data_IF_952153530343
#
_entry.id   IF_952153530343
#
_cell.length_a   1.000
_cell.length_b   1.000
_cell.length_c   1.000
_cell.angle_alpha   90.00
_cell.angle_beta   90.00
_cell.angle_gamma   90.00
#
_symmetry.space_group_name_H-M   'P 1'
#
loop_
_entity.id
_entity.type
_entity.pdbx_description
1 polymer ?
#
# COMPACT_ATOMS: atom_id res chain seq x y z
N UNK A 1 -0.95 17.01 5.42
CA UNK A 1 -2.36 16.98 5.77
C UNK A 1 -2.24 15.63 6.43
N UNK A 2 -2.74 15.48 7.43
CA UNK A 2 -3.45 14.96 8.47
C UNK A 2 -4.85 13.60 7.67
N UNK A 3 -4.99 14.22 6.99
CA UNK A 3 -5.56 12.92 6.59
C UNK A 3 -5.47 12.69 4.30
N UNK A 4 -4.44 12.45 3.95
CA UNK A 4 -4.14 11.75 3.05
C UNK A 4 -5.05 10.69 2.41
N UNK A 5 -5.24 10.16 0.81
CA UNK A 5 -5.43 8.84 0.64
C UNK A 5 -4.54 7.68 1.22
N UNK A 6 -3.40 7.82 1.30
CA UNK A 6 -1.89 6.88 1.40
C UNK A 6 -2.13 7.21 2.85
N UNK A 7 -2.62 8.27 3.95
CA UNK A 7 -2.67 7.93 5.38
C UNK A 7 -4.06 7.21 5.69
N UNK A 8 -4.72 7.22 5.26
CA UNK A 8 -6.36 6.28 5.15
C UNK A 8 -5.82 4.92 4.61
N UNK A 9 -5.06 4.74 3.90
CA UNK A 9 -4.12 3.78 3.27
C UNK A 9 -3.64 2.59 4.19
N UNK A 10 -2.61 3.65 4.85
CA UNK A 10 -2.11 3.00 5.86
C UNK A 10 -2.71 2.38 7.05
N UNK A 11 -3.57 3.03 7.54
CA UNK A 11 -4.51 2.90 8.81
C UNK A 11 -5.64 1.70 8.49
N UNK A 12 -6.23 1.56 7.16
CA UNK A 12 -6.85 0.24 6.83
C UNK A 12 -5.59 -0.54 6.88
N UNK A 13 -4.80 -0.59 6.20
CA UNK A 13 -3.88 -1.86 6.20
C UNK A 13 -3.28 -2.34 7.40
N UNK A 14 -3.24 -1.41 8.58
CA UNK A 14 -2.76 -1.41 9.90
C UNK A 14 -4.05 -2.56 11.00
N UNK A 15 -4.97 -1.69 10.70
CA UNK A 15 -6.24 -2.35 11.07
C UNK A 15 -6.98 -3.90 10.25
N UNK A 16 -6.32 -4.05 9.10
CA UNK A 16 -6.80 -5.22 8.64
C UNK A 16 -8.03 -4.98 7.35
N UNK A 17 -8.88 -3.72 7.60
CA UNK A 17 -9.91 -3.43 7.22
C UNK A 17 -9.94 -3.81 5.73
N UNK A 18 -9.71 -4.49 4.98
CA UNK A 18 -9.76 -4.50 3.48
C UNK A 18 -11.21 -4.11 3.03
N UNK A 19 -12.25 -3.48 3.47
CA UNK A 19 -13.11 -2.62 2.63
C UNK A 19 -12.65 -1.10 2.34
N UNK A 20 -12.26 -0.52 3.62
CA UNK A 20 -11.46 0.88 4.29
C UNK A 20 -10.08 0.52 3.01
N UNK A 21 -9.40 -0.28 2.79
CA UNK A 21 -8.44 -0.23 2.56
C UNK A 21 -8.57 -0.24 0.61
N UNK A 22 -9.82 -1.06 0.23
CA UNK A 22 -9.89 -1.31 -0.77
C UNK A 22 -10.42 0.56 -1.56
N UNK A 23 -11.37 1.32 -0.58
CA UNK A 23 -12.12 2.33 -0.81
C UNK A 23 -10.64 3.49 -1.15
N UNK A 24 -9.86 3.10 -0.99
CA UNK A 24 -8.98 4.45 -1.11
C UNK A 24 -7.37 4.17 -2.68
N UNK A 25 -8.48 3.30 -3.38
CA UNK A 25 -7.51 3.06 -4.47
C UNK A 25 -8.71 2.97 -5.72
N UNK A 26 -9.00 3.05 -6.86
CA UNK A 26 -8.97 3.23 -8.67
C UNK A 26 -9.84 1.99 -8.67
N UNK A 27 -10.75 1.71 -9.33
CA UNK A 27 -11.33 -0.25 -9.50
C UNK A 27 -10.25 -0.37 -10.18
N UNK A 28 -9.42 0.52 -11.57
CA UNK A 28 -8.54 -0.02 -12.37
C UNK A 28 -7.65 0.36 -11.77
N UNK A 29 -6.95 0.04 -10.65
CA UNK A 29 -5.66 0.94 -10.03
C UNK A 29 -4.33 -0.36 -10.77
N UNK A 30 -3.14 -0.17 -10.80
CA UNK A 30 -2.16 -0.66 -11.34
C UNK A 30 -1.26 -0.42 -10.10
N UNK A 31 -0.60 -2.04 -9.84
CA UNK A 31 0.57 -1.75 -9.45
C UNK A 31 1.78 -2.56 -9.54
N UNK A 32 2.81 -1.77 -10.05
CA UNK A 32 4.69 -2.69 -10.79
C UNK A 32 5.70 -2.47 -9.86
N UNK A 33 5.96 -3.73 -9.94
CA UNK A 33 7.71 -3.62 -9.74
C UNK A 33 8.69 -2.24 -10.43
N UNK A 34 9.04 -1.39 -9.91
CA UNK A 34 9.81 -0.39 -10.43
C UNK A 34 10.35 -1.11 -11.46
N UNK A 35 10.58 -0.30 -12.58
CA UNK A 35 10.49 0.54 -13.28
C UNK A 35 8.84 0.42 -13.39
N UNK A 36 8.68 -0.71 -14.09
CA UNK A 36 7.56 -1.12 -15.36
C UNK A 36 6.93 -2.17 -15.20
N UNK A 37 6.93 -3.08 -14.39
CA UNK A 37 6.71 -4.36 -14.50
C UNK A 37 5.47 -4.45 -13.66
N UNK A 38 4.17 -4.78 -14.55
CA UNK A 38 3.07 -4.64 -14.21
C UNK A 38 2.68 -6.39 -13.35
N UNK A 39 2.46 -5.80 -11.94
CA UNK A 39 2.04 -7.29 -11.36
C UNK A 39 0.80 -7.42 -10.85
N UNK A 40 0.04 -6.48 -10.77
CA UNK A 40 -1.47 -6.33 -10.28
C UNK A 40 -2.02 -5.43 -11.09
N UNK A 41 -3.41 -5.42 -11.52
CA UNK A 41 -4.17 -4.59 -11.96
C UNK A 41 -6.14 -4.97 -11.87
N UNK A 42 -6.37 -3.46 -10.96
CA UNK A 42 -7.49 -3.94 -10.69
C UNK A 42 -8.00 -4.32 -9.06
N UNK A 43 -9.15 -3.59 -8.51
CA UNK A 43 -9.70 -4.06 -7.11
C UNK A 43 -10.00 -5.28 -6.64
N UNK A 44 -10.08 -5.91 -7.87
CA UNK A 44 -10.64 -7.45 -7.61
C UNK A 44 -9.17 -8.20 -7.26
N UNK A 45 -8.46 -8.43 -7.96
CA UNK A 45 -7.12 -9.09 -7.77
C UNK A 45 -6.19 -8.54 -6.44
N UNK A 46 -6.51 -7.37 -6.14
CA UNK A 46 -5.83 -6.56 -5.26
C UNK A 46 -6.84 -7.11 -3.67
N UNK A 47 -8.36 -6.75 -3.89
CA UNK A 47 -9.10 -7.34 -2.72
C UNK A 47 -8.37 -8.86 -2.50
N UNK A 48 -8.79 -10.11 -2.89
CA UNK A 48 -8.17 -11.03 -3.01
C UNK A 48 -6.35 -11.13 -2.45
N UNK A 49 -5.49 -10.53 -3.07
CA UNK A 49 -4.71 -10.80 -2.97
C UNK A 49 -4.06 -10.57 -1.26
N UNK A 50 -4.64 -9.05 -0.61
CA UNK A 50 -4.57 -8.20 0.42
C UNK A 50 -5.18 -9.11 1.18
N UNK A 51 -6.75 -9.54 1.67
CA UNK A 51 -7.04 -10.31 2.11
C UNK A 51 -6.66 -11.69 2.93
N UNK A 52 -5.65 -12.21 1.54
CA UNK A 52 -5.38 -13.35 2.10
C UNK A 52 -4.38 -12.94 2.79
N UNK A 53 -3.58 -11.55 2.70
CA UNK A 53 -2.43 -11.42 3.21
C UNK A 53 -3.05 -11.06 4.58
N UNK A 54 -3.85 -10.66 5.21
CA UNK A 54 -4.57 -9.97 6.48
C UNK A 54 -4.20 -11.05 7.04
N UNK A 55 -5.16 -12.24 6.36
CA UNK A 55 -5.85 -13.33 7.22
C UNK A 55 -4.37 -13.89 7.57
N UNK A 56 -3.42 -14.37 6.78
CA UNK A 56 -2.28 -15.04 7.11
C UNK A 56 -1.47 -14.44 8.24
N UNK A 57 -0.86 -13.36 8.05
CA UNK A 57 -0.46 -12.16 9.27
C UNK A 57 -1.44 -11.34 9.78
N UNK A 58 -1.98 -11.61 11.03
CA UNK A 58 -2.83 -11.22 11.47
C UNK A 58 -2.26 -10.04 12.23
N UNK A 59 -0.96 -10.00 12.79
CA UNK A 59 -0.07 -9.15 13.47
C UNK A 59 0.81 -8.57 13.02
N UNK A 60 0.55 -8.17 11.60
CA UNK A 60 1.43 -7.57 10.49
C UNK A 60 0.91 -6.18 10.97
N UNK A 61 2.32 -5.28 11.01
CA UNK A 61 2.06 -3.65 11.25
C UNK A 61 3.41 -2.98 10.46
N UNK A 62 2.77 -1.96 9.94
CA UNK A 62 3.56 -1.12 8.67
C UNK A 62 3.38 -0.03 9.58
N UNK A 63 4.99 0.92 9.76
CA UNK A 63 5.10 2.27 9.82
C UNK A 63 6.15 2.91 9.10
N UNK A 64 5.07 4.11 8.72
CA UNK A 64 5.93 4.94 6.94
C UNK A 64 7.14 6.08 8.72
N UNK A 65 8.21 5.96 8.33
CA UNK A 65 9.75 6.87 8.61
C UNK A 65 9.66 7.83 8.17
N UNK A 66 9.35 7.71 6.78
CA UNK A 66 9.68 8.77 5.55
C UNK A 66 8.58 9.09 5.06
N UNK A 67 7.90 9.98 4.55
CA UNK A 67 6.90 10.60 3.70
C UNK A 67 7.26 11.74 2.65
N UNK A 68 7.83 11.17 1.72
CA UNK A 68 7.65 12.41 0.28
C UNK A 68 6.76 12.44 -0.10
N UNK A 69 5.86 14.14 -0.59
CA UNK A 69 5.25 14.53 -1.12
C UNK A 69 5.48 15.76 -2.21
N UNK A 70 4.79 14.91 -3.61
CA UNK A 70 5.28 16.04 -4.45
C UNK A 70 4.18 15.89 -5.59
N UNK A 71 3.39 16.94 -5.53
CA UNK A 71 2.29 17.02 -6.64
C UNK A 71 1.49 15.78 -6.32
N UNK A 72 1.12 15.10 -7.06
CA UNK A 72 0.21 13.83 -7.42
C UNK A 72 1.16 12.36 -6.70
N UNK A 73 1.75 12.89 -6.30
CA UNK A 73 3.05 11.59 -6.18
C UNK A 73 3.53 11.54 -4.54
N UNK A 74 3.24 10.55 -3.93
CA UNK A 74 3.37 10.18 -2.49
C UNK A 74 4.37 8.93 -2.61
N UNK A 75 5.88 9.05 -1.76
CA UNK A 75 6.33 8.19 -1.44
C UNK A 75 6.81 7.72 0.27
N UNK A 76 6.59 7.00 0.60
CA UNK A 76 6.65 5.89 1.42
C UNK A 76 7.60 5.26 2.03
N UNK A 77 8.55 5.21 2.64
CA UNK A 77 9.66 4.38 3.38
C UNK A 77 9.08 3.67 4.61
N UNK A 78 8.54 2.18 3.83
CA UNK A 78 7.66 1.73 5.36
C UNK A 78 8.47 0.44 5.57
N UNK A 79 8.55 0.31 6.68
CA UNK A 79 8.79 -0.96 7.82
C UNK A 79 7.70 -1.70 8.20
N UNK A 80 7.73 -3.08 7.99
CA UNK A 80 6.67 -4.00 8.29
C UNK A 80 7.00 -4.97 9.13
N UNK A 81 6.98 -5.25 10.21
CA UNK A 81 6.73 -6.29 11.36
C UNK A 81 5.69 -7.42 10.88
N UNK A 82 5.66 -7.99 11.65
CA UNK A 82 4.48 -9.70 11.70
C UNK A 82 4.19 -10.44 10.69
N UNK A 83 5.13 -10.12 9.57
CA UNK A 83 5.14 -11.23 8.56
C UNK A 83 5.89 -12.54 8.55
N UNK A 84 6.96 -12.26 9.27
CA UNK A 84 7.96 -13.39 10.02
C UNK A 84 8.36 -13.01 11.33
N UNK A 85 8.33 -13.62 12.05
CA UNK A 85 8.97 -13.84 13.46
C UNK A 85 10.57 -12.99 13.71
N UNK A 86 10.36 -11.93 13.94
CA UNK A 86 12.03 -11.26 14.65
C UNK A 86 12.40 -10.22 13.44
N UNK A 87 11.94 -10.30 11.93
CA UNK A 87 11.91 -9.83 11.23
C UNK A 87 11.24 -8.23 10.75
N UNK A 88 11.94 -7.32 10.32
CA UNK A 88 11.61 -6.31 9.92
C UNK A 88 11.61 -6.45 7.88
N UNK A 89 10.60 -6.69 7.27
CA UNK A 89 10.97 -5.69 6.09
C UNK A 89 10.72 -4.22 5.34
N UNK A 90 11.29 -4.02 4.77
CA UNK A 90 11.47 -2.71 4.43
C UNK A 90 11.14 -2.61 2.96
N UNK A 91 10.10 -1.64 2.77
CA UNK A 91 9.75 -1.34 1.08
C UNK A 91 9.54 0.22 1.05
N UNK A 92 9.92 0.74 -0.23
CA UNK A 92 9.50 1.90 -1.01
C UNK A 92 8.38 1.73 -1.58
N UNK A 93 7.10 2.38 -1.26
CA UNK A 93 6.07 2.36 -1.80
C UNK A 93 6.13 3.47 -2.42
N UNK A 94 5.80 3.88 -3.98
CA UNK A 94 5.23 5.27 -4.31
C UNK A 94 3.72 5.03 -5.21
N UNK A 95 3.15 5.98 -4.51
CA UNK A 95 1.41 6.04 -5.18
C UNK A 95 1.53 7.47 -5.86
N UNK A 96 0.62 7.13 -7.26
CA UNK A 96 0.00 8.16 -8.05
C UNK A 96 -1.04 8.50 -7.91
N UNK A 97 -1.27 9.45 -7.04
CA UNK A 97 -3.07 10.04 -6.54
C UNK A 97 -3.61 10.83 -7.42
N UNK A 98 -5.29 10.63 -7.93
CA UNK A 98 -6.03 11.03 -8.76
C UNK A 98 -7.55 11.28 -8.34
N UNK A 99 -8.09 12.25 -7.83
CA UNK A 99 -9.31 12.68 -7.42
C UNK A 99 -9.44 12.04 -6.18
N UNK A 100 -8.61 12.38 -4.83
CA UNK A 100 -8.52 11.24 -3.68
C UNK A 100 -8.76 9.76 -3.53
N UNK A 101 -7.81 9.55 -5.08
CA UNK A 101 -7.55 7.87 -5.13
C UNK A 101 -6.18 7.56 -5.64
N UNK A 102 -6.10 6.17 -4.98
CA UNK A 102 -4.73 5.65 -5.50
C UNK A 102 -4.77 5.30 -6.79
N UNK A 103 -4.20 5.56 -7.58
CA UNK A 103 -4.58 5.05 -9.27
C UNK A 103 -3.16 4.13 -9.69
N UNK A 104 -2.33 4.13 -9.06
CA UNK A 104 -0.90 3.65 -9.75
C UNK A 104 -0.13 3.65 -8.09
N UNK A 105 0.51 2.54 -8.04
CA UNK A 105 1.37 2.16 -7.09
C UNK A 105 2.70 1.84 -7.50
N UNK A 106 3.92 1.62 -7.26
CA UNK A 106 5.62 1.32 -7.27
C UNK A 106 5.68 0.93 -6.38
N UNK A 107 6.12 -0.56 -6.06
CA UNK A 107 7.53 -0.77 -5.27
C UNK A 107 9.15 -1.22 -5.57
N UNK A 108 9.59 -0.95 -4.69
CA UNK A 108 11.41 -0.51 -5.48
C UNK A 108 11.46 -1.59 -4.66
N UNK A 109 12.06 -3.14 -4.98
CA UNK A 109 12.51 -4.30 -4.40
C UNK A 109 13.70 -4.23 -4.57
N UNK A 110 14.31 -4.57 -3.60
CA UNK A 110 16.13 -5.22 -3.65
C UNK A 110 16.03 -6.54 -4.41
#
# INVERSE_FOLDING_TARGET
MENSVVERQLQAYNDKNIDLFMSCYSEDVKIYDFPDTLTMEGQAAMRARYQKLFETFPNMFATVDKRIIHGKYVIDHEQITGRLEGAILEAVAMYEIKDDMIIKVWFLRN
#
